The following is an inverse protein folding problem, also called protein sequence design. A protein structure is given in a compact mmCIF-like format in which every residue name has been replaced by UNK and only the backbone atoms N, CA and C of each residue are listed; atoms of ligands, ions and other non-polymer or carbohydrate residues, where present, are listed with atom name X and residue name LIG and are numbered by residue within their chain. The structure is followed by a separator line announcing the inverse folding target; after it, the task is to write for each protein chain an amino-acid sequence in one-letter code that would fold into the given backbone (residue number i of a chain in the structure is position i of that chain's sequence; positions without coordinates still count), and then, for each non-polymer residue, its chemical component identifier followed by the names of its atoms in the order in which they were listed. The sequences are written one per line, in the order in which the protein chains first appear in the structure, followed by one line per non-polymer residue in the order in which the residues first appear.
data_IF_556073282769
#
_entry.id   IF_556073282769
#
_cell.length_a   1.000
_cell.length_b   1.000
_cell.length_c   1.000
_cell.angle_alpha   90.00
_cell.angle_beta   90.00
_cell.angle_gamma   90.00
#
_symmetry.space_group_name_H-M   'P 1'
#
loop_
_entity.id
_entity.type
_entity.pdbx_description
1 polymer ?
#
# COMPACT_ATOMS: atom_id res chain seq x y z
N UNK A 1 -39.42 -12.13 0.94
CA UNK A 1 -37.98 -11.20 1.09
C UNK A 1 -37.79 -11.17 -0.82
N UNK A 2 -37.73 -10.46 -1.30
CA UNK A 2 -37.63 -10.69 -2.84
C UNK A 2 -35.61 -10.37 -2.58
N UNK A 3 -34.60 -11.42 -3.35
CA UNK A 3 -33.11 -10.83 -3.13
C UNK A 3 -33.20 -10.06 -3.96
N UNK A 4 -32.18 -9.38 -3.97
CA UNK A 4 -31.35 -8.61 -5.64
C UNK A 4 -30.34 -9.22 -6.29
N UNK A 5 -30.75 -9.20 -7.89
CA UNK A 5 -29.76 -9.84 -8.55
C UNK A 5 -28.27 -9.81 -8.08
N UNK A 6 -28.07 -11.19 -7.77
CA UNK A 6 -26.30 -11.09 -7.65
C UNK A 6 -25.86 -11.22 -8.36
N UNK A 7 -24.63 -10.32 -8.64
CA UNK A 7 -23.66 -10.50 -10.25
C UNK A 7 -22.20 -11.27 -9.07
N UNK A 8 -21.93 -12.36 -9.93
CA UNK A 8 -20.28 -12.88 -9.30
C UNK A 8 -19.67 -12.71 -10.93
N UNK A 9 -18.67 -11.55 -10.05
CA UNK A 9 -17.45 -10.86 -11.19
C UNK A 9 -16.74 -12.41 -11.31
N UNK A 10 -16.36 -12.77 -12.82
CA UNK A 10 -15.90 -13.74 -13.32
C UNK A 10 -14.04 -13.21 -12.89
N UNK A 11 -13.73 -14.12 -12.23
CA UNK A 11 -12.73 -14.59 -11.73
C UNK A 11 -11.66 -13.89 -10.65
N UNK A 12 -13.22 -13.43 -9.25
CA UNK A 12 -12.97 -13.16 -8.10
C UNK A 12 -13.15 -14.63 -7.38
N UNK A 13 -12.01 -14.77 -6.83
CA UNK A 13 -11.94 -16.26 -5.85
C UNK A 13 -13.51 -15.94 -5.05
N UNK A 14 -14.11 -16.75 -4.96
CA UNK A 14 -15.64 -17.37 -4.89
C UNK A 14 -16.01 -16.98 -3.10
N UNK A 15 -15.21 -15.99 -2.47
CA UNK A 15 -15.07 -15.46 -1.11
C UNK A 15 -16.27 -14.18 -1.07
N UNK A 16 -16.44 -13.11 -1.85
CA UNK A 16 -17.66 -12.33 -1.51
C UNK A 16 -18.60 -12.34 -2.83
N UNK A 17 -19.71 -12.47 -2.27
CA UNK A 17 -20.93 -11.88 -2.88
C UNK A 17 -21.21 -10.50 -3.34
N UNK A 18 -21.66 -9.73 -4.31
CA UNK A 18 -22.17 -8.37 -4.53
C UNK A 18 -23.78 -8.44 -5.11
N UNK A 19 -24.44 -7.28 -4.46
CA UNK A 19 -25.54 -6.52 -4.95
C UNK A 19 -25.64 -5.23 -5.07
N UNK A 20 -26.37 -4.83 -5.92
CA UNK A 20 -26.34 -3.21 -6.11
C UNK A 20 -28.04 -3.36 -5.34
N UNK A 21 -28.42 -2.50 -4.90
CA UNK A 21 -30.14 -1.68 -4.60
C UNK A 21 -30.93 -1.40 -5.84
N UNK A 22 -32.34 -1.83 -5.31
CA UNK A 22 -33.05 -1.07 -6.54
C UNK A 22 -33.84 -0.12 -5.73
N UNK A 23 -33.56 0.78 -6.33
CA UNK A 23 -34.26 2.26 -6.06
C UNK A 23 -34.70 2.81 -5.13
N UNK A 24 -34.45 2.11 -3.43
CA UNK A 24 -34.22 3.37 -2.51
C UNK A 24 -33.00 3.72 -2.04
N UNK A 25 -32.04 3.38 -2.16
CA UNK A 25 -30.50 3.13 -2.23
C UNK A 25 -29.52 3.60 -2.75
N UNK A 26 -29.44 4.51 -3.45
CA UNK A 26 -28.81 4.62 -5.01
C UNK A 26 -27.64 5.30 -4.10
N UNK A 27 -26.88 4.76 -4.62
CA UNK A 27 -25.16 4.90 -4.28
C UNK A 27 -24.34 3.60 -3.24
N UNK A 28 -25.27 3.15 -2.33
CA UNK A 28 -24.68 1.79 -1.69
C UNK A 28 -24.70 0.69 -2.39
N UNK A 29 -23.58 0.11 -1.75
CA UNK A 29 -23.02 -1.19 -1.87
C UNK A 29 -23.48 -2.54 -1.05
N UNK A 30 -24.19 -3.86 -1.32
CA UNK A 30 -24.17 -4.97 0.01
C UNK A 30 -22.82 -5.91 -0.40
N UNK A 31 -22.77 -6.63 0.27
CA UNK A 31 -21.44 -7.74 0.32
C UNK A 31 -21.79 -8.15 1.22
N UNK A 32 -21.63 -10.03 0.70
CA UNK A 32 -21.08 -10.85 2.20
C UNK A 32 -20.16 -11.86 1.83
N UNK A 33 -19.46 -12.25 2.43
CA UNK A 33 -18.50 -13.27 2.75
C UNK A 33 -18.99 -14.71 1.85
N UNK A 34 -19.96 -15.49 2.71
CA UNK A 34 -20.37 -16.10 1.74
C UNK A 34 -22.10 -16.63 1.34
N UNK A 35 -22.61 -17.36 1.04
CA UNK A 35 -24.27 -18.11 0.31
C UNK A 35 -24.86 -17.93 1.81
N UNK A 36 -25.68 -17.83 2.55
CA UNK A 36 -26.50 -18.21 2.88
C UNK A 36 -26.36 -18.14 4.45
N UNK A 37 -24.49 -18.06 5.04
CA UNK A 37 -24.31 -18.24 6.35
C UNK A 37 -23.71 -16.51 6.63
N UNK A 38 -23.76 -15.83 6.34
CA UNK A 38 -23.44 -14.70 6.38
C UNK A 38 -24.56 -13.69 6.34
N UNK A 39 -25.02 -12.52 7.00
CA UNK A 39 -25.64 -11.45 6.71
C UNK A 39 -25.38 -10.25 5.50
N UNK A 40 -25.91 -9.24 4.74
CA UNK A 40 -25.47 -8.87 4.01
C UNK A 40 -25.30 -7.26 4.60
N UNK A 41 -23.71 -7.21 4.40
CA UNK A 41 -23.36 -5.75 4.76
C UNK A 41 -23.36 -4.31 3.80
N UNK A 42 -23.78 -3.89 4.04
CA UNK A 42 -24.42 -2.76 3.40
C UNK A 42 -23.39 -1.81 3.96
N UNK A 43 -22.59 -1.22 2.93
CA UNK A 43 -21.74 -0.02 2.63
C UNK A 43 -22.19 1.64 2.19
N UNK A 44 -22.18 2.03 2.45
CA UNK A 44 -22.27 3.71 2.12
C UNK A 44 -21.05 4.28 0.94
N UNK A 45 -21.36 4.82 0.42
CA UNK A 45 -20.75 5.42 -0.48
C UNK A 45 -19.45 6.30 0.46
N UNK A 46 -19.72 6.75 1.15
CA UNK A 46 -18.73 7.25 2.28
C UNK A 46 -17.63 6.14 2.79
N UNK A 47 -17.79 4.98 2.66
CA UNK A 47 -17.00 3.66 3.49
C UNK A 47 -16.33 3.32 2.38
N UNK A 48 -16.94 3.42 1.04
CA UNK A 48 -16.43 2.73 -0.20
C UNK A 48 -14.93 3.73 -0.61
N UNK A 49 -15.30 4.59 -0.26
CA UNK A 49 -14.68 6.10 -0.97
C UNK A 49 -13.43 6.02 0.22
N UNK A 50 -13.67 5.85 1.76
CA UNK A 50 -12.80 5.43 2.47
C UNK A 50 -11.76 4.28 2.27
N UNK A 51 -11.78 3.49 1.33
CA UNK A 51 -11.18 2.00 0.84
C UNK A 51 -10.65 2.64 -0.16
N UNK A 52 -11.27 3.10 -0.68
CA UNK A 52 -10.38 3.52 -2.62
C UNK A 52 -9.60 4.47 -1.48
N UNK A 53 -9.09 5.40 -1.32
CA UNK A 53 -8.47 6.74 -0.57
C UNK A 53 -6.98 5.69 0.30
N UNK A 54 -7.33 4.86 0.99
CA UNK A 54 -6.45 4.04 1.53
C UNK A 54 -5.94 2.95 0.76
N UNK A 55 -6.05 2.53 -0.39
CA UNK A 55 -5.61 2.06 -1.79
C UNK A 55 -4.46 3.05 -2.55
N UNK A 56 -5.24 4.07 -2.45
CA UNK A 56 -4.22 4.83 -3.53
C UNK A 56 -3.08 5.15 -2.30
N UNK A 57 -3.29 5.87 -0.91
CA UNK A 57 -2.26 6.10 0.04
C UNK A 57 -1.16 5.29 -0.09
N UNK A 58 -1.71 3.86 -0.03
CA UNK A 58 -0.57 2.26 0.00
C UNK A 58 0.14 2.31 -1.21
N UNK A 59 -0.84 2.90 -2.39
CA UNK A 59 0.08 3.10 -3.34
C UNK A 59 0.89 3.83 -4.26
N UNK A 60 0.86 5.01 -3.55
CA UNK A 60 1.64 6.16 -3.29
C UNK A 60 3.03 6.10 -2.08
N UNK A 61 2.38 5.76 -1.28
CA UNK A 61 3.67 4.92 -0.15
C UNK A 61 4.74 4.10 -0.75
N UNK A 62 3.91 3.00 -1.35
CA UNK A 62 5.04 1.52 -1.76
C UNK A 62 5.78 2.42 -3.28
N UNK A 63 5.36 3.28 -4.12
CA UNK A 63 6.22 4.05 -5.38
C UNK A 63 7.45 4.77 -4.51
N UNK A 64 6.80 5.59 -3.72
CA UNK A 64 8.25 6.11 -2.69
C UNK A 64 9.30 5.73 -1.91
N UNK A 65 8.69 4.63 -1.53
CA UNK A 65 9.40 3.30 -0.92
C UNK A 65 10.31 2.78 -1.89
N UNK A 66 10.14 2.73 -3.20
CA UNK A 66 11.05 2.03 -4.65
C UNK A 66 12.10 3.04 -4.79
N UNK A 67 11.24 4.13 -5.29
CA UNK A 67 12.29 4.90 -5.70
C UNK A 67 13.53 5.60 -4.57
N UNK A 68 13.01 5.49 -2.96
CA UNK A 68 13.93 5.56 -2.28
C UNK A 68 15.10 4.29 -1.82
N UNK A 69 14.41 3.27 -2.12
CA UNK A 69 15.51 2.09 -2.21
C UNK A 69 16.55 1.40 -3.06
N UNK A 70 15.97 2.27 -4.41
CA UNK A 70 16.84 2.39 -5.98
C UNK A 70 17.78 3.40 -5.66
N UNK A 71 17.69 4.58 -4.84
CA UNK A 71 18.02 5.43 -4.82
C UNK A 71 19.53 5.24 -3.89
N UNK A 72 19.05 4.43 -2.86
CA UNK A 72 20.06 3.59 -1.38
C UNK A 72 20.60 2.65 -1.95
N UNK A 73 20.76 1.54 -2.84
CA UNK A 73 21.66 0.74 -4.00
C UNK A 73 22.40 1.58 -4.50
N UNK A 74 22.20 2.40 -5.36
CA UNK A 74 22.28 3.25 -6.42
C UNK A 74 22.98 4.78 -5.79
N UNK A 75 24.04 5.02 -5.21
CA UNK A 75 24.30 6.77 -4.74
C UNK A 75 23.68 7.64 -6.57
N UNK A 76 24.54 7.49 -7.23
CA UNK A 76 24.03 8.37 -8.65
C UNK A 76 22.66 8.45 -9.01
N UNK A 77 21.79 6.90 -8.36
CA UNK A 77 20.11 7.14 -8.69
C UNK A 77 19.52 7.74 -7.48
N UNK A 78 20.00 8.11 -6.50
CA UNK A 78 19.40 8.61 -5.31
C UNK A 78 18.55 10.20 -5.82
N UNK A 79 17.38 10.19 -5.97
CA UNK A 79 16.39 10.89 -6.16
C UNK A 79 16.14 12.07 -4.99
N UNK A 80 16.20 13.09 -5.39
CA UNK A 80 16.00 14.19 -4.61
C UNK A 80 14.41 14.35 -4.10
N UNK A 81 13.47 15.11 -3.27
CA UNK A 81 12.33 15.15 -3.39
C UNK A 81 11.49 15.71 -4.29
N UNK A 82 12.37 16.66 -5.39
CA UNK A 82 11.92 17.27 -6.75
C UNK A 82 11.93 16.39 -7.34
N UNK A 83 13.19 15.56 -7.72
CA UNK A 83 13.22 14.02 -8.41
C UNK A 83 12.07 13.61 -8.18
N UNK A 84 11.99 13.00 -7.19
CA UNK A 84 10.56 11.82 -7.08
C UNK A 84 9.15 12.69 -7.15
N UNK A 85 8.97 14.07 -7.34
CA UNK A 85 7.97 14.67 -7.74
C UNK A 85 7.70 14.68 -8.76
N UNK A 86 8.79 14.92 -9.52
CA UNK A 86 8.58 14.81 -11.11
C UNK A 86 7.90 13.60 -11.91
N UNK A 87 9.27 12.21 -10.99
CA UNK A 87 8.85 11.21 -11.27
C UNK A 87 7.27 10.84 -10.94
N UNK A 88 6.65 10.98 -9.89
CA UNK A 88 5.26 10.79 -9.35
C UNK A 88 4.66 11.39 -10.79
N UNK A 89 4.96 12.74 -11.08
CA UNK A 89 3.82 13.72 -12.45
C UNK A 89 3.66 12.54 -13.22
N UNK A 90 5.14 11.82 -13.85
CA UNK A 90 4.99 11.03 -15.11
C UNK A 90 4.13 10.13 -15.11
N UNK A 91 4.29 9.64 -13.63
CA UNK A 91 3.43 8.40 -13.85
C UNK A 91 2.09 8.41 -13.54
N UNK A 92 1.60 9.63 -13.12
CA UNK A 92 0.61 9.92 -13.08
C UNK A 92 -0.28 10.20 -14.48
N UNK A 93 0.54 11.05 -15.42
CA UNK A 93 0.39 10.95 -16.85
C UNK A 93 -0.29 9.58 -17.35
N UNK A 94 1.04 8.46 -17.02
CA UNK A 94 0.72 7.41 -17.45
C UNK A 94 -0.59 6.83 -16.93
N UNK A 95 -1.48 7.00 -15.82
CA UNK A 95 -2.29 6.66 -15.18
C UNK A 95 -2.43 5.63 -14.07
N UNK A 96 -1.15 5.59 -13.48
CA UNK A 96 -0.60 4.81 -12.75
C UNK A 96 -1.64 4.91 -11.41
N UNK A 97 -1.53 6.58 -11.20
CA UNK A 97 -2.08 7.63 -10.07
C UNK A 97 -3.02 8.28 -10.38
N UNK A 98 -3.89 8.37 -9.78
CA UNK A 98 -4.83 9.71 -10.17
C UNK A 98 -3.97 10.88 -9.75
N UNK A 99 -4.17 11.91 -10.77
CA UNK A 99 -3.52 13.68 -10.28
C UNK A 99 -3.59 14.23 -8.97
N UNK A 100 -4.67 13.90 -8.95
CA UNK A 100 -5.39 14.88 -7.73
C UNK A 100 -4.50 13.80 -5.69
N UNK A 101 -3.84 12.39 -6.22
CA UNK A 101 -3.22 11.95 -5.57
C UNK A 101 -1.66 12.51 -5.06
N UNK A 102 -1.24 13.25 -6.02
CA UNK A 102 0.42 13.56 -6.25
C UNK A 102 0.50 14.56 -4.78
N UNK A 103 1.84 14.21 -3.63
CA UNK A 103 1.92 14.91 -2.60
C UNK A 103 2.61 16.04 -3.01
N UNK A 104 2.52 17.22 -2.66
CA UNK A 104 3.42 18.41 -3.02
C UNK A 104 5.05 18.02 -2.60
N UNK A 105 5.79 18.79 -2.75
CA UNK A 105 7.50 18.72 -2.95
C UNK A 105 7.95 18.75 -0.96
N UNK A 106 7.34 19.27 -0.36
CA UNK A 106 7.46 19.66 0.78
C UNK A 106 6.78 17.91 1.48
N UNK A 107 5.95 17.63 1.60
CA UNK A 107 5.37 16.21 2.24
C UNK A 107 6.36 15.22 1.91
N UNK A 108 6.86 15.36 0.60
CA UNK A 108 7.62 14.13 0.23
C UNK A 108 9.79 14.55 1.03
N UNK A 109 9.76 15.52 1.26
CA UNK A 109 10.94 15.81 1.81
C UNK A 109 10.58 15.86 3.37
N UNK A 110 9.39 16.13 4.18
CA UNK A 110 9.14 15.40 5.33
C UNK A 110 8.93 13.83 5.33
N UNK A 111 8.30 13.26 4.57
CA UNK A 111 8.71 11.86 4.55
C UNK A 111 10.46 11.45 4.69
N UNK A 112 10.68 11.90 3.56
CA UNK A 112 12.26 11.17 3.26
C UNK A 112 13.22 11.47 4.13
N UNK A 113 12.63 12.53 4.84
CA UNK A 113 13.10 13.45 6.44
C UNK A 113 13.11 12.34 7.61
N UNK A 114 12.25 11.98 7.62
CA UNK A 114 11.22 11.24 8.93
C UNK A 114 11.77 9.26 8.44
N UNK A 115 11.47 8.93 7.11
CA UNK A 115 11.67 7.57 6.75
C UNK A 115 13.21 7.07 7.20
N UNK A 116 14.19 8.01 6.68
CA UNK A 116 15.60 8.08 6.39
C UNK A 116 16.08 8.10 8.03
N UNK A 117 15.68 8.63 8.78
CA UNK A 117 16.08 8.57 10.38
C UNK A 117 15.76 7.40 10.64
N UNK A 118 14.52 6.52 10.17
CA UNK A 118 14.29 5.39 10.77
C UNK A 118 14.60 4.22 10.01
N UNK A 119 15.03 4.45 9.36
CA UNK A 119 15.59 2.90 8.23
C UNK A 119 17.35 3.29 8.82
N UNK A 120 18.18 4.37 8.85
CA UNK A 120 19.07 4.43 9.86
C UNK A 120 19.31 3.62 10.62
N UNK A 121 18.48 4.14 11.84
CA UNK A 121 18.38 3.31 13.08
C UNK A 121 18.07 1.57 13.05
N UNK A 122 17.38 1.22 11.95
CA UNK A 122 17.05 -0.39 11.67
C UNK A 122 17.68 -0.97 11.11
N UNK A 123 18.75 0.03 10.06
CA UNK A 123 20.34 -0.43 9.46
C UNK A 123 21.47 -1.29 11.16
N UNK A 124 21.63 0.51 11.55
CA UNK A 124 22.13 0.59 12.54
C UNK A 124 22.24 -0.78 13.75
N UNK A 125 20.95 -1.10 13.81
CA UNK A 125 20.36 -2.78 14.67
C UNK A 125 20.70 -3.69 14.13
N UNK A 126 20.25 -4.09 12.43
CA UNK A 126 20.51 -4.90 11.87
C UNK A 126 22.30 -5.50 11.64
N UNK A 127 23.31 -4.00 11.66
CA UNK A 127 24.62 -4.24 11.58
C UNK A 127 25.19 -4.76 13.18
N UNK A 128 24.53 -4.19 14.39
CA UNK A 128 24.78 -5.29 15.24
C UNK A 128 24.23 -6.49 15.70
N UNK A 129 23.28 -6.85 14.63
CA UNK A 129 22.81 -8.40 15.12
C UNK A 129 23.38 -8.86 13.65
N UNK A 130 23.65 -8.34 12.88
CA UNK A 130 25.09 -9.42 12.13
C UNK A 130 25.91 -9.74 12.83
N UNK A 131 26.80 -8.66 13.47
CA UNK A 131 27.67 -9.04 14.27
C UNK A 131 28.07 -10.07 15.20
N UNK A 132 26.74 -9.57 15.43
CA UNK A 132 26.71 -10.90 17.26
C UNK A 132 26.22 -12.18 16.65
N UNK A 133 25.51 -12.63 15.21
CA UNK A 133 25.18 -13.96 14.67
C UNK A 133 26.45 -14.54 14.00
N UNK A 134 27.46 -13.71 13.34
CA UNK A 134 28.40 -13.86 12.89
C UNK A 134 29.76 -14.08 14.02
N UNK A 135 29.54 -13.86 15.19
CA UNK A 135 30.45 -13.60 16.08
C UNK A 135 30.20 -15.35 16.82
N UNK A 136 28.97 -15.20 17.01
CA UNK A 136 28.40 -16.67 17.25
C UNK A 136 28.85 -17.95 16.37
N UNK A 137 28.59 -17.80 15.46
CA UNK A 137 28.67 -18.75 14.29
C UNK A 137 30.61 -19.09 14.24
N UNK A 138 31.21 -18.41 14.23
CA UNK A 138 32.33 -18.55 14.45
C UNK A 138 33.29 -19.07 15.79
N UNK A 139 32.33 -18.97 16.47
CA UNK A 139 32.70 -19.66 18.01
C UNK A 139 32.45 -20.78 17.86
N UNK A 140 31.09 -21.48 17.43
CA UNK A 140 30.78 -22.92 17.08
C UNK A 140 31.68 -23.48 16.34
N UNK A 141 32.60 -23.23 15.50
CA UNK A 141 33.45 -23.51 14.54
C UNK A 141 34.75 -24.11 14.83
N UNK A 142 35.21 -22.93 15.96
CA UNK A 142 36.24 -23.20 16.82
C UNK A 142 36.38 -24.51 17.70
N UNK A 143 35.29 -25.13 18.22
CA UNK A 143 35.10 -26.31 18.90
C UNK A 143 34.83 -27.52 18.95
N UNK A 144 35.37 -27.36 17.58
CA UNK A 144 35.19 -28.99 16.94
C UNK A 144 36.34 -29.44 16.59
#
# INVERSE_FOLDING_TARGET
MSYPNTCTFPGIDNFHEWAWPQDDDIGYIYARTLPGIREWKKWSPAQVMKITKNHNLDKKLSLLKTMFHTGTANPQQKMSAQQMHKELILRAAHGEIETDNIPKITTIANWISGFYKKWKAAMAMRSIEEAETSRASNMSSFSK
#
